data_IF_688615219892
#
_entry.id   IF_688615219892
#
_cell.length_a   1.000
_cell.length_b   1.000
_cell.length_c   1.000
_cell.angle_alpha   90.00
_cell.angle_beta   90.00
_cell.angle_gamma   90.00
#
_symmetry.space_group_name_H-M   'P 1'
#
loop_
_entity.id
_entity.type
_entity.pdbx_description
1 polymer ?
#
# COMPACT_ATOMS: atom_id res chain seq x y z
N UNK A 1 9.66 7.19 -1.52
CA UNK A 1 9.78 6.04 -2.83
C UNK A 1 10.05 4.96 -2.48
N UNK A 2 9.35 3.84 -2.87
CA UNK A 2 9.26 2.09 -2.36
C UNK A 2 10.83 2.06 -2.75
N UNK A 3 11.99 2.16 -3.17
CA UNK A 3 13.32 1.79 -3.29
C UNK A 3 13.69 1.26 -2.52
N UNK A 4 13.78 2.04 -1.19
CA UNK A 4 14.31 2.29 0.25
C UNK A 4 13.93 1.31 1.13
N UNK A 5 13.28 0.33 0.73
CA UNK A 5 12.56 -0.22 2.34
C UNK A 5 12.89 -1.80 1.72
N UNK A 6 14.13 -2.13 2.26
CA UNK A 6 14.29 -3.58 2.59
C UNK A 6 13.33 -4.23 3.88
N UNK A 7 12.67 -4.90 4.04
CA UNK A 7 12.21 -5.61 5.33
C UNK A 7 12.46 -7.00 4.83
N UNK A 8 12.77 -7.42 6.34
CA UNK A 8 13.78 -8.52 6.66
C UNK A 8 12.91 -9.59 6.59
N UNK A 9 11.46 -9.72 6.68
CA UNK A 9 10.53 -10.81 6.31
C UNK A 9 10.79 -10.95 4.60
N UNK A 10 11.22 -12.47 4.21
CA UNK A 10 11.40 -12.46 2.78
C UNK A 10 9.86 -12.68 2.30
N UNK A 11 8.89 -12.88 2.99
CA UNK A 11 7.36 -13.21 2.43
C UNK A 11 7.22 -11.17 2.10
N UNK A 12 7.50 -10.20 2.62
CA UNK A 12 6.92 -9.24 2.85
C UNK A 12 7.66 -8.76 1.82
N UNK A 13 9.38 -8.96 1.44
CA UNK A 13 9.97 -8.45 0.62
C UNK A 13 9.25 -8.82 -1.05
N UNK A 14 8.86 -10.68 -1.10
CA UNK A 14 8.61 -10.58 -2.59
C UNK A 14 7.08 -9.99 -2.63
N UNK A 15 6.20 -9.56 -1.48
CA UNK A 15 4.83 -8.63 -2.28
C UNK A 15 5.64 -7.23 -2.21
N UNK A 16 6.36 -6.72 -1.60
CA UNK A 16 7.02 -4.97 -2.58
C UNK A 16 7.69 -5.66 -3.48
N UNK A 17 8.33 -6.34 -4.51
CA UNK A 17 9.11 -6.56 -5.14
C UNK A 17 7.90 -7.16 -6.48
N UNK A 18 6.99 -7.43 -6.15
CA UNK A 18 5.83 -7.92 -6.84
C UNK A 18 4.69 -6.23 -7.20
N UNK A 19 4.73 -5.73 -6.22
CA UNK A 19 4.06 -4.01 -6.44
C UNK A 19 5.00 -3.49 -7.14
N UNK A 20 6.42 -3.44 -7.06
CA UNK A 20 7.55 -2.68 -7.66
C UNK A 20 7.47 -2.94 -9.81
N UNK A 21 7.34 -4.40 -9.70
CA UNK A 21 7.38 -4.73 -11.12
C UNK A 21 5.75 -4.41 -11.53
N UNK A 22 4.75 -4.39 -11.04
CA UNK A 22 3.72 -3.79 -11.17
C UNK A 22 3.40 -2.42 -11.80
N UNK A 23 4.22 -1.71 -11.20
CA UNK A 23 4.61 -0.24 -11.23
C UNK A 23 5.34 0.05 -12.72
N UNK A 24 6.26 -0.77 -12.69
CA UNK A 24 6.97 -1.02 -13.45
C UNK A 24 6.32 -1.18 -14.97
N UNK A 25 5.19 -2.33 -14.83
CA UNK A 25 4.28 -2.64 -15.80
C UNK A 25 3.09 -1.63 -16.06
N UNK A 26 3.33 -0.29 -15.60
CA UNK A 26 2.12 1.15 -15.80
C UNK A 26 0.91 0.54 -14.92
N UNK A 27 1.05 -0.34 -14.41
CA UNK A 27 -0.55 -0.66 -13.74
C UNK A 27 -0.90 0.37 -13.00
N UNK A 28 -2.26 0.68 -12.99
CA UNK A 28 -2.57 1.94 -12.17
C UNK A 28 -2.08 1.96 -10.89
N UNK A 29 -1.28 2.67 -10.20
CA UNK A 29 -1.09 2.86 -8.37
C UNK A 29 -1.31 2.82 -7.66
N UNK A 30 -3.20 3.36 -7.87
CA UNK A 30 -4.11 2.84 -7.15
C UNK A 30 -4.27 1.73 -6.71
N UNK A 31 -4.63 0.80 -8.13
CA UNK A 31 -4.79 -0.70 -7.48
C UNK A 31 -3.69 -1.56 -6.94
N UNK A 32 -2.34 -1.67 -7.82
CA UNK A 32 -1.09 -1.45 -6.77
C UNK A 32 -1.50 -1.46 -5.44
N UNK A 33 -1.48 -0.41 -4.91
CA UNK A 33 -1.14 0.28 -3.53
C UNK A 33 -2.38 -0.79 -2.64
N UNK A 34 -3.69 -0.86 -3.41
CA UNK A 34 -4.99 -1.06 -2.65
C UNK A 34 -4.74 -3.11 -2.82
N UNK A 35 -3.90 -3.39 -3.80
CA UNK A 35 -3.64 -4.57 -3.38
C UNK A 35 -2.81 -5.21 -2.42
N UNK A 36 -1.39 -4.41 -2.36
CA UNK A 36 -0.32 -4.52 -1.43
C UNK A 36 -1.06 -4.29 0.03
N UNK A 37 -2.12 -3.08 0.00
CA UNK A 37 -2.46 -2.57 1.64
C UNK A 37 -3.54 -4.28 1.73
N UNK A 38 -3.89 -5.28 1.10
CA UNK A 38 -4.67 -6.19 1.33
C UNK A 38 -3.88 -7.25 1.61
N UNK A 39 -2.66 -7.19 0.80
CA UNK A 39 -1.77 -8.72 0.79
C UNK A 39 -0.97 -8.43 2.36
N UNK A 40 -0.35 -7.27 3.27
CA UNK A 40 -0.21 -6.56 4.10
C UNK A 40 -0.42 -6.76 5.45
N UNK A 41 -2.28 -6.70 5.57
CA UNK A 41 -3.28 -6.74 6.27
C UNK A 41 -3.65 -8.27 6.38
N UNK A 42 -3.29 -8.95 5.37
CA UNK A 42 -3.16 -10.60 5.85
C UNK A 42 -2.30 -11.32 6.87
N UNK A 43 -1.17 -10.72 5.88
CA UNK A 43 -0.42 -10.56 7.36
C UNK A 43 0.10 -10.38 8.58
N UNK A 44 -0.60 -9.03 8.82
CA UNK A 44 -0.78 -8.34 10.18
C UNK A 44 -2.11 -9.08 10.87
N UNK A 45 -2.85 -9.86 10.23
CA UNK A 45 -4.02 -10.88 10.79
C UNK A 45 -3.39 -11.89 11.20
N UNK A 46 -2.48 -12.56 10.29
CA UNK A 46 -1.62 -13.52 10.86
C UNK A 46 -0.52 -13.73 12.13
N UNK A 47 -0.26 -12.11 12.31
CA UNK A 47 0.75 -11.73 13.24
C UNK A 47 1.94 -11.88 12.45
N UNK A 48 2.23 -12.53 11.26
CA UNK A 48 3.74 -12.60 10.41
C UNK A 48 4.40 -11.29 10.22
N UNK A 49 3.64 -10.09 10.40
CA UNK A 49 3.87 -8.81 10.11
C UNK A 49 5.59 -8.12 10.92
N UNK A 50 6.28 -8.26 9.88
CA UNK A 50 7.68 -7.74 11.00
C UNK A 50 7.10 -6.13 11.38
N UNK A 51 8.04 -5.44 12.50
CA UNK A 51 8.11 -4.08 12.54
C UNK A 51 7.98 -2.63 11.81
N UNK A 52 8.93 -3.49 10.38
CA UNK A 52 9.21 -2.40 9.26
C UNK A 52 7.90 -2.84 8.37
N UNK A 53 7.03 -4.17 8.33
CA UNK A 53 6.38 -4.20 8.03
C UNK A 53 4.51 -3.23 8.28
N UNK A 54 4.35 -3.00 9.79
CA UNK A 54 3.83 -2.53 10.33
C UNK A 54 4.01 -1.18 9.99
N UNK A 55 5.61 -0.57 10.20
CA UNK A 55 5.54 0.95 9.89
C UNK A 55 5.02 1.09 8.00
N UNK A 56 5.44 0.29 7.06
CA UNK A 56 4.85 0.24 5.75
C UNK A 56 3.39 0.15 5.91
N UNK A 57 2.96 -0.33 6.11
CA UNK A 57 1.24 0.01 6.00
C UNK A 57 0.81 0.57 6.63
N UNK A 58 1.17 1.20 7.67
CA UNK A 58 0.27 2.74 8.72
C UNK A 58 1.40 3.88 7.33
N UNK A 59 2.00 3.61 6.42
CA UNK A 59 2.28 5.05 6.15
C UNK A 59 1.80 4.67 4.80
N UNK A 60 1.52 3.86 4.36
CA UNK A 60 0.06 3.48 3.03
C UNK A 60 -0.86 3.78 3.35
N UNK A 61 -1.29 3.11 4.01
CA UNK A 61 -2.75 3.43 4.89
C UNK A 61 -3.33 4.40 5.06
N UNK A 62 -2.45 5.82 5.60
CA UNK A 62 -3.11 7.32 5.53
C UNK A 62 -3.97 7.51 4.57
N UNK A 63 -5.26 8.13 4.55
CA UNK A 63 -5.93 8.51 3.44
C UNK A 63 -5.13 9.85 3.45
N UNK A 64 -5.29 9.80 1.85
CA UNK A 64 -4.56 11.25 1.01
C UNK A 64 -6.00 12.26 1.15
N UNK A 65 -5.63 13.08 2.45
CA UNK A 65 -6.96 14.08 2.65
C UNK A 65 -7.15 14.31 1.20
N UNK A 66 -6.36 14.60 0.28
CA UNK A 66 -6.69 15.65 -0.94
C UNK A 66 -7.38 15.18 -1.89
N UNK A 67 -7.62 13.67 -1.69
CA UNK A 67 -8.22 13.03 -2.47
C UNK A 67 -9.84 12.75 -2.20
N UNK A 68 -9.77 12.73 -0.62
CA UNK A 68 -11.16 12.47 -0.13
C UNK A 68 -11.59 14.02 -0.07
N UNK A 69 -11.57 15.28 -0.06
CA UNK A 69 -12.03 16.36 -0.12
C UNK A 69 -12.21 16.10 -1.22
N UNK A 70 -11.61 15.97 -2.58
CA UNK A 70 -12.03 15.80 -4.17
C UNK A 70 -13.63 15.02 -4.61
N UNK A 71 -13.58 14.33 -3.73
CA UNK A 71 -14.96 13.30 -3.71
C UNK A 71 -16.18 13.87 -3.59
N UNK A 72 -15.79 14.24 -2.13
CA UNK A 72 -16.71 14.61 -1.46
C UNK A 72 -17.48 16.31 -2.19
N UNK A 73 -16.99 17.08 -2.51
CA UNK A 73 -17.10 18.56 -3.58
C UNK A 73 -17.73 18.08 -4.81
N UNK A 74 -17.87 16.70 -5.18
CA UNK A 74 -18.44 16.60 -6.45
C UNK A 74 -19.85 16.04 -6.03
N UNK A 75 -20.40 15.39 -5.12
CA UNK A 75 -21.72 15.01 -4.47
C UNK A 75 -22.54 16.25 -4.13
N UNK A 76 -21.85 17.15 -3.08
CA UNK A 76 -22.77 18.33 -2.58
C UNK A 76 -23.04 19.34 -3.86
N UNK A 77 -22.13 19.18 -4.79
CA UNK A 77 -22.38 20.47 -5.89
C UNK A 77 -23.62 19.90 -6.96
N UNK A 78 -23.88 18.86 -7.19
CA UNK A 78 -24.70 18.25 -7.86
C UNK A 78 -26.20 18.73 -7.39
#
# INVERSE_FOLDING_TARGET
MLKDITLSNPQEQVLIDSAINELYAKKNKAVVLSSLKREFGKLAMQQKLSAEGVKFLSKISRPNINVDIAKSSTTWFQ
#
